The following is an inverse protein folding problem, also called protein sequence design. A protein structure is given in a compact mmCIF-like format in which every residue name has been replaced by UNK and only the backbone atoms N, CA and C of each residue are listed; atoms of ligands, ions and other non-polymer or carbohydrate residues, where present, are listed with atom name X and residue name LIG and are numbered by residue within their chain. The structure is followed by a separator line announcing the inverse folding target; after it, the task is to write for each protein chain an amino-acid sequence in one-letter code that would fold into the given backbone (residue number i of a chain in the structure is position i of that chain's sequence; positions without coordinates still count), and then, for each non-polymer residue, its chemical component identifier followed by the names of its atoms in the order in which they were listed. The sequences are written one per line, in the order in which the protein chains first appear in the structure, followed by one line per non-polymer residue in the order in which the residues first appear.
data_IF_611657575853
#
_entry.id   IF_611657575853
#
_cell.length_a   1.000
_cell.length_b   1.000
_cell.length_c   1.000
_cell.angle_alpha   90.00
_cell.angle_beta   90.00
_cell.angle_gamma   90.00
#
_symmetry.space_group_name_H-M   'P 1'
#
loop_
_entity.id
_entity.type
_entity.pdbx_description
1 polymer ?
#
# COMPACT_ATOMS: atom_id res chain seq x y z
N UNK A 1 -19.83 -22.78 -19.52
CA UNK A 1 -18.68 -22.93 -19.27
C UNK A 1 -18.16 -22.56 -17.79
N UNK A 2 -16.97 -23.82 -17.47
CA UNK A 2 -17.08 -23.45 -16.22
C UNK A 2 -15.56 -22.19 -16.68
N UNK A 3 -15.54 -21.21 -15.48
CA UNK A 3 -14.91 -19.99 -15.60
C UNK A 3 -13.54 -21.10 -14.86
N UNK A 4 -12.71 -21.04 -15.80
CA UNK A 4 -11.23 -21.64 -15.12
C UNK A 4 -10.47 -20.52 -14.11
N UNK A 5 -11.16 -20.63 -13.07
CA UNK A 5 -10.38 -19.50 -11.95
C UNK A 5 -8.99 -20.40 -11.32
N UNK A 6 -8.47 -19.34 -11.34
CA UNK A 6 -7.12 -19.89 -10.84
C UNK A 6 -6.35 -19.12 -10.20
N UNK A 7 -5.61 -19.27 -9.41
CA UNK A 7 -4.50 -18.22 -8.60
C UNK A 7 -3.42 -18.21 -8.92
N UNK A 8 -2.83 -17.13 -9.09
CA UNK A 8 -2.11 -16.20 -9.80
C UNK A 8 -0.52 -17.68 -10.10
N UNK A 9 -0.51 -17.96 -8.57
CA UNK A 9 1.20 -19.02 -9.21
C UNK A 9 0.63 -20.26 -10.09
N UNK A 10 -0.68 -20.05 -10.53
CA UNK A 10 -0.45 -21.94 -11.53
C UNK A 10 -1.40 -21.04 -12.82
N UNK A 11 -0.94 -19.82 -13.16
CA UNK A 11 -0.80 -18.28 -14.34
C UNK A 11 0.01 -19.07 -15.07
N UNK A 12 0.32 -19.50 -16.45
CA UNK A 12 1.77 -19.53 -16.80
C UNK A 12 1.43 -18.69 -18.08
N UNK A 13 2.69 -18.98 -19.12
CA UNK A 13 2.47 -18.47 -20.97
C UNK A 13 2.02 -19.63 -21.06
N UNK A 14 1.70 -20.77 -21.12
CA UNK A 14 0.88 -22.21 -21.96
C UNK A 14 -0.57 -22.09 -21.17
N UNK A 15 -1.02 -20.55 -20.39
CA UNK A 15 -1.95 -21.31 -19.74
C UNK A 15 -3.09 -20.10 -21.15
N UNK A 16 -4.04 -20.90 -21.90
CA UNK A 16 -4.77 -20.65 -22.80
C UNK A 16 -5.28 -19.22 -22.49
N UNK A 17 -6.47 -19.91 -21.79
CA UNK A 17 -7.74 -18.84 -20.66
C UNK A 17 -8.07 -19.26 -19.09
N UNK A 18 -7.56 -17.87 -18.60
CA UNK A 18 -7.74 -18.02 -16.89
C UNK A 18 -8.59 -17.16 -16.43
N UNK A 19 -9.12 -16.99 -15.63
CA UNK A 19 -9.87 -16.13 -14.62
C UNK A 19 -9.25 -16.19 -13.36
N UNK A 20 -8.62 -14.89 -12.70
CA UNK A 20 -7.90 -14.84 -11.30
C UNK A 20 -9.34 -13.74 -10.26
N UNK A 21 -9.29 -14.07 -9.23
CA UNK A 21 -10.28 -13.35 -8.24
C UNK A 21 -8.78 -12.88 -7.53
N UNK A 22 -8.92 -11.60 -7.34
CA UNK A 22 -7.57 -10.55 -7.23
C UNK A 22 -7.93 -9.33 -6.30
N UNK A 23 -7.46 -8.96 -5.49
CA UNK A 23 -7.41 -8.08 -4.49
C UNK A 23 -6.27 -6.94 -4.94
N UNK A 24 -6.72 -5.51 -4.84
CA UNK A 24 -5.39 -4.59 -5.30
C UNK A 24 -5.13 -4.20 -4.18
N UNK A 25 -3.86 -3.87 -3.78
CA UNK A 25 -3.63 -3.67 -2.24
C UNK A 25 -2.21 -2.80 -2.38
N UNK A 26 -1.88 -2.21 -3.86
CA UNK A 26 -1.60 -0.78 -3.88
C UNK A 26 -1.31 -0.08 -5.11
N UNK A 27 -1.60 0.60 -4.84
CA UNK A 27 -1.74 1.79 -6.38
C UNK A 27 -0.39 2.68 -5.91
N UNK A 28 0.42 2.06 -7.28
CA UNK A 28 1.76 3.05 -7.62
C UNK A 28 1.45 4.57 -8.49
N UNK A 29 2.48 5.69 -8.28
CA UNK A 29 1.97 6.76 -9.09
C UNK A 29 1.80 6.43 -10.71
N UNK A 30 1.10 7.57 -11.52
CA UNK A 30 0.85 7.53 -12.83
C UNK A 30 1.98 7.92 -13.26
N UNK A 31 3.12 7.31 -14.51
CA UNK A 31 4.32 7.47 -15.00
C UNK A 31 3.64 7.68 -16.33
N UNK A 32 4.29 8.68 -16.55
CA UNK A 32 4.17 9.03 -18.01
C UNK A 32 5.93 8.66 -19.04
N UNK A 33 5.52 7.48 -20.02
CA UNK A 33 7.01 6.91 -20.48
C UNK A 33 7.49 8.24 -21.62
N UNK A 34 8.86 8.08 -21.24
CA UNK A 34 9.93 9.71 -21.86
C UNK A 34 10.11 9.15 -22.89
N UNK A 35 9.88 8.81 -23.80
CA UNK A 35 9.59 8.25 -25.57
C UNK A 35 8.26 8.28 -26.54
N UNK A 36 6.87 7.75 -25.55
CA UNK A 36 5.84 7.55 -26.80
C UNK A 36 5.06 8.46 -25.95
N UNK A 37 5.27 9.27 -24.88
CA UNK A 37 4.20 9.94 -24.10
C UNK A 37 2.44 8.81 -23.75
N UNK A 38 3.31 7.36 -23.52
CA UNK A 38 2.29 6.41 -22.84
C UNK A 38 2.37 6.42 -21.37
N UNK A 39 1.07 6.66 -21.16
CA UNK A 39 0.99 6.52 -19.63
C UNK A 39 0.49 5.18 -18.86
N UNK A 40 1.14 4.88 -18.06
CA UNK A 40 1.38 3.71 -17.51
C UNK A 40 1.17 3.98 -15.92
N UNK A 41 0.06 2.73 -14.92
CA UNK A 41 0.32 3.02 -13.97
C UNK A 41 0.19 1.85 -13.03
N UNK A 42 0.48 1.34 -12.26
CA UNK A 42 0.99 0.14 -11.59
C UNK A 42 0.46 -0.02 -10.27
N UNK A 43 -0.35 -1.48 -10.38
CA UNK A 43 -0.99 -2.16 -9.09
C UNK A 43 0.19 -3.08 -8.92
N UNK A 44 -0.36 -3.31 -7.28
CA UNK A 44 0.44 -4.76 -6.94
C UNK A 44 -1.56 -5.61 -6.27
N UNK A 45 -1.31 -6.61 -7.18
CA UNK A 45 -2.60 -7.49 -7.15
C UNK A 45 -2.31 -8.67 -6.29
N UNK A 46 -3.38 -9.20 -5.33
CA UNK A 46 -2.61 -10.09 -4.65
C UNK A 46 -3.60 -11.33 -4.99
N UNK A 47 -3.70 -12.36 -5.02
CA UNK A 47 -4.51 -13.41 -4.47
C UNK A 47 -4.29 -13.76 -3.35
N UNK A 48 -3.89 -15.46 -3.08
CA UNK A 48 -3.22 -16.33 -1.62
C UNK A 48 -1.72 -16.12 -1.92
N UNK A 49 -1.63 -15.41 -3.11
CA UNK A 49 -0.10 -15.02 -3.71
C UNK A 49 0.38 -13.66 -4.11
N UNK A 50 1.32 -12.92 -4.28
CA UNK A 50 1.39 -11.23 -4.68
C UNK A 50 2.14 -11.55 -6.51
N UNK A 51 1.38 -10.43 -6.77
CA UNK A 51 1.55 -10.23 -8.45
C UNK A 51 1.35 -8.86 -8.59
N UNK A 52 2.26 -8.30 -9.68
CA UNK A 52 2.18 -7.19 -10.17
C UNK A 52 1.10 -6.88 -11.41
N UNK A 53 0.30 -5.67 -11.85
CA UNK A 53 -0.12 -5.18 -13.11
C UNK A 53 -0.58 -4.05 -13.33
N UNK A 54 -0.64 -3.59 -14.44
CA UNK A 54 -0.29 -2.22 -15.32
C UNK A 54 -1.96 -1.87 -15.35
N UNK A 55 -1.90 -0.26 -15.70
CA UNK A 55 -3.26 0.40 -15.57
C UNK A 55 -4.63 0.52 -15.50
N UNK A 56 -5.46 0.23 -15.35
CA UNK A 56 -6.98 -0.06 -15.28
C UNK A 56 -7.68 1.13 -14.82
N UNK A 57 -8.66 2.46 -14.73
CA UNK A 57 -9.09 3.10 -14.24
C UNK A 57 -10.03 2.53 -13.49
N UNK A 58 -10.64 1.40 -13.41
CA UNK A 58 -11.46 0.52 -12.88
C UNK A 58 -10.95 -0.27 -11.79
N UNK A 59 -9.60 -0.28 -11.51
CA UNK A 59 -8.59 -0.76 -10.34
C UNK A 59 -8.99 0.26 -9.44
N UNK A 60 -9.04 -0.08 -8.24
CA UNK A 60 -8.99 0.91 -7.15
C UNK A 60 -8.64 -0.26 -5.95
N UNK A 61 -7.46 1.00 -4.93
CA UNK A 61 -7.38 0.26 -3.76
C UNK A 61 -8.35 -0.16 -3.00
N UNK A 62 -7.95 -1.68 -2.60
CA UNK A 62 -9.09 -2.63 -1.60
C UNK A 62 -9.99 -3.10 -2.45
N UNK A 63 -10.44 -2.94 -3.83
CA UNK A 63 -11.40 -3.38 -4.46
C UNK A 63 -10.87 -4.65 -5.10
N UNK A 64 -11.95 -5.77 -5.33
CA UNK A 64 -11.92 -7.51 -5.49
C UNK A 64 -12.36 -7.28 -6.83
N UNK A 65 -11.34 -8.02 -7.95
CA UNK A 65 -11.61 -8.23 -9.45
C UNK A 65 -11.43 -9.59 -9.92
N UNK A 66 -12.30 -10.06 -10.82
CA UNK A 66 -11.65 -11.12 -11.57
C UNK A 66 -11.68 -10.79 -12.60
N UNK A 67 -10.08 -10.44 -12.61
CA UNK A 67 -9.41 -10.39 -14.28
C UNK A 67 -9.03 -12.01 -14.95
N UNK A 68 -9.51 -11.64 -16.25
CA UNK A 68 -9.17 -12.23 -17.23
C UNK A 68 -8.72 -12.12 -18.70
N UNK A 69 -7.72 -13.50 -18.38
CA UNK A 69 -6.99 -13.33 -19.64
C UNK A 69 -5.84 -12.34 -20.10
N UNK A 70 -5.37 -11.29 -18.88
CA UNK A 70 -4.12 -10.51 -19.19
C UNK A 70 -3.25 -11.19 -19.68
N UNK A 71 -2.42 -10.53 -20.17
CA UNK A 71 -0.89 -10.95 -21.19
C UNK A 71 -0.19 -11.12 -20.13
N UNK A 72 0.85 -12.35 -19.45
CA UNK A 72 2.07 -12.47 -18.53
C UNK A 72 3.16 -11.82 -19.67
N UNK A 73 4.37 -11.02 -18.58
CA UNK A 73 5.28 -10.55 -19.40
C UNK A 73 6.33 -11.34 -18.62
N UNK A 74 7.49 -11.74 -19.02
CA UNK A 74 8.55 -11.87 -18.37
C UNK A 74 8.56 -12.59 -17.01
N UNK A 75 8.96 -13.71 -16.62
CA UNK A 75 9.23 -14.15 -15.28
C UNK A 75 7.79 -14.57 -14.71
N UNK A 76 6.45 -14.63 -15.18
CA UNK A 76 5.43 -14.67 -15.18
C UNK A 76 5.02 -13.92 -14.01
N UNK A 77 5.23 -12.74 -13.34
CA UNK A 77 5.40 -12.33 -12.18
C UNK A 77 4.24 -11.01 -12.83
N UNK A 78 4.45 -10.69 -13.74
CA UNK A 78 3.74 -9.30 -14.61
C UNK A 78 2.77 -9.83 -15.28
N UNK A 79 1.88 -9.64 -14.90
CA UNK A 79 0.61 -8.81 -15.85
C UNK A 79 0.23 -8.20 -16.90
N UNK A 80 -0.44 -7.89 -18.14
CA UNK A 80 -0.26 -6.74 -18.62
C UNK A 80 -1.69 -6.59 -18.97
N UNK A 81 -2.39 -5.86 -18.75
CA UNK A 81 -3.71 -5.45 -19.21
C UNK A 81 -4.18 -4.84 -20.50
N UNK A 82 -4.61 -5.86 -21.42
CA UNK A 82 -4.27 -5.32 -22.73
C UNK A 82 -5.96 -5.34 -23.32
N UNK A 83 -6.89 -4.85 -24.33
CA UNK A 83 -7.95 -4.71 -25.19
C UNK A 83 -9.03 -6.07 -24.69
N UNK A 84 -8.10 -7.06 -24.84
CA UNK A 84 -9.00 -8.50 -24.37
C UNK A 84 -9.14 -8.80 -22.74
N UNK A 85 -8.65 -7.95 -22.30
CA UNK A 85 -8.55 -8.28 -20.80
C UNK A 85 -10.02 -8.11 -20.50
N UNK A 86 -10.57 -8.42 -19.65
CA UNK A 86 -11.78 -8.51 -19.18
C UNK A 86 -11.21 -8.45 -17.21
N UNK A 87 -12.02 -7.60 -16.85
CA UNK A 87 -11.90 -7.16 -15.76
C UNK A 87 -13.28 -6.66 -14.95
N UNK A 88 -14.19 -7.59 -13.97
CA UNK A 88 -15.35 -7.43 -13.15
C UNK A 88 -15.01 -7.45 -11.60
N UNK A 89 -15.54 -6.06 -11.41
CA UNK A 89 -15.59 -6.05 -10.05
C UNK A 89 -16.68 -7.19 -9.13
N UNK A 90 -16.13 -7.43 -7.86
CA UNK A 90 -16.89 -8.73 -7.30
C UNK A 90 -17.21 -7.38 -6.05
N UNK A 91 -18.28 -6.45 -6.00
CA UNK A 91 -18.71 -5.62 -4.79
C UNK A 91 -19.40 -7.10 -3.18
N UNK A 92 -19.34 -8.30 -3.68
CA UNK A 92 -19.78 -8.86 -2.31
C UNK A 92 -18.80 -9.54 -1.82
N UNK A 93 -17.55 -9.98 -2.92
CA UNK A 93 -16.06 -10.23 -2.03
C UNK A 93 -15.06 -9.32 -1.20
N UNK A 94 -14.90 -9.69 -0.29
CA UNK A 94 -13.56 -8.58 0.78
C UNK A 94 -12.57 -9.00 -0.08
N UNK A 95 -11.74 -7.97 0.23
CA UNK A 95 -10.01 -8.36 -0.05
C UNK A 95 -9.66 -9.12 1.04
N UNK A 96 -8.29 -9.97 0.58
CA UNK A 96 -7.52 -10.42 1.03
C UNK A 96 -6.70 -9.82 1.61
N UNK A 97 -6.81 -9.40 2.83
CA UNK A 97 -5.89 -8.40 3.42
C UNK A 97 -4.68 -9.40 4.27
N UNK A 98 -5.04 -10.36 4.49
CA UNK A 98 -4.54 -11.03 5.43
C UNK A 98 -2.69 -11.37 4.79
N UNK A 99 -2.64 -12.21 3.86
CA UNK A 99 -1.08 -11.86 3.14
C UNK A 99 -0.52 -10.30 3.11
N UNK A 100 -0.97 -9.71 3.29
CA UNK A 100 -0.92 -8.13 3.29
C UNK A 100 -0.33 -7.98 4.41
N UNK A 101 -0.38 -8.40 5.51
CA UNK A 101 0.14 -8.08 6.87
C UNK A 101 1.73 -9.24 7.15
N UNK A 102 2.28 -8.57 6.56
CA UNK A 102 3.98 -9.32 6.66
C UNK A 102 4.40 -9.74 8.35
N UNK A 103 4.09 -8.92 9.18
CA UNK A 103 4.48 -8.57 10.56
C UNK A 103 3.88 -7.96 11.25
N UNK A 104 2.67 -7.88 12.03
CA UNK A 104 2.27 -6.64 12.84
C UNK A 104 3.28 -6.84 14.33
N UNK A 105 4.27 -5.52 14.13
CA UNK A 105 5.48 -5.67 15.23
C UNK A 105 4.87 -4.84 16.09
N UNK A 106 4.41 -5.04 17.55
CA UNK A 106 4.18 -4.54 18.69
C UNK A 106 5.24 -3.54 19.24
N UNK A 107 4.78 -2.05 19.80
CA UNK A 107 5.52 -0.88 19.90
C UNK A 107 6.37 -1.23 20.49
N UNK A 108 6.54 -2.32 21.68
CA UNK A 108 7.83 -2.35 22.29
C UNK A 108 9.14 -3.26 21.85
N UNK A 109 8.66 -3.69 20.71
CA UNK A 109 9.54 -4.32 19.76
C UNK A 109 9.69 -3.98 18.34
N UNK A 110 9.56 -2.29 18.74
CA UNK A 110 9.94 -1.84 17.19
C UNK A 110 11.65 -1.75 17.24
N UNK A 111 11.73 -1.07 18.23
CA UNK A 111 13.26 -1.19 18.82
C UNK A 111 14.69 -2.43 18.76
N UNK A 112 13.71 -3.58 18.56
CA UNK A 112 14.51 -4.76 18.47
C UNK A 112 14.02 -4.98 16.99
N UNK A 113 13.55 -4.25 16.23
CA UNK A 113 13.79 -4.96 14.66
C UNK A 113 14.82 -3.55 13.62
N UNK A 114 15.20 -2.34 14.45
CA UNK A 114 16.28 -1.56 13.99
C UNK A 114 17.27 -2.03 13.22
N UNK A 115 18.04 -3.20 14.20
CA UNK A 115 19.42 -3.55 13.59
C UNK A 115 19.13 -4.55 12.30
N UNK A 116 17.97 -4.40 11.82
CA UNK A 116 17.92 -5.05 10.08
C UNK A 116 17.78 -3.90 9.08
N UNK A 117 18.85 -3.69 8.73
CA UNK A 117 18.87 -2.70 7.42
C UNK A 117 17.69 -2.05 6.34
N UNK A 118 16.73 -2.86 6.11
CA UNK A 118 15.89 -3.20 5.05
C UNK A 118 14.46 -3.69 5.46
N UNK A 119 14.25 -3.51 6.64
CA UNK A 119 12.33 -4.07 7.56
C UNK A 119 11.94 -3.08 7.50
N UNK A 120 10.65 -3.26 6.39
CA UNK A 120 10.00 -2.01 6.51
C UNK A 120 8.42 -3.25 8.16
N UNK A 121 7.97 -2.83 8.56
CA UNK A 121 7.15 -3.42 9.35
C UNK A 121 6.09 -2.84 9.27
N UNK A 122 4.73 -3.82 9.59
CA UNK A 122 3.50 -3.39 9.94
C UNK A 122 3.36 -2.61 11.57
N UNK A 123 2.27 -2.03 11.94
CA UNK A 123 2.07 -1.55 12.65
C UNK A 123 0.52 -1.30 13.28
N UNK A 124 0.20 -1.65 14.54
CA UNK A 124 -1.58 -1.72 14.88
C UNK A 124 -1.43 -0.62 16.38
N UNK A 125 -2.11 0.28 16.10
CA UNK A 125 -2.64 1.40 17.11
C UNK A 125 -3.72 2.12 16.93
N UNK A 126 -3.94 2.89 18.21
CA UNK A 126 -5.40 4.13 18.07
C UNK A 126 -4.74 5.38 17.96
N UNK A 127 -5.10 5.90 16.79
CA UNK A 127 -4.24 7.25 16.56
C UNK A 127 -5.11 8.22 17.37
N UNK A 128 -4.22 9.52 18.45
CA UNK A 128 -4.65 9.74 19.14
C UNK A 128 -4.24 11.17 19.47
N UNK A 129 -3.32 11.69 17.90
CA UNK A 129 -3.03 13.11 17.83
C UNK A 129 -3.03 12.89 16.20
N UNK A 130 -2.99 14.63 15.78
CA UNK A 130 -2.44 14.65 14.68
C UNK A 130 -1.40 15.59 14.78
N UNK A 131 -0.33 15.98 14.02
CA UNK A 131 0.69 17.48 14.60
C UNK A 131 -0.07 18.21 13.33
N UNK A 132 0.44 19.32 12.67
CA UNK A 132 -0.13 20.41 11.69
C UNK A 132 1.36 20.12 10.91
N UNK A 133 0.74 20.33 9.59
CA UNK A 133 1.73 20.21 8.48
C UNK A 133 2.88 20.98 8.14
N UNK A 134 3.66 20.83 7.73
CA UNK A 134 4.87 21.25 8.08
C UNK A 134 5.71 21.33 6.79
N UNK A 135 6.10 22.63 6.09
CA UNK A 135 7.17 22.01 5.16
C UNK A 135 8.70 22.13 5.76
N UNK A 136 9.47 21.42 4.83
CA UNK A 136 10.69 21.07 5.05
C UNK A 136 11.51 21.12 4.18
N UNK A 137 13.00 21.54 4.66
CA UNK A 137 13.68 21.50 3.41
C UNK A 137 14.77 20.39 3.84
N UNK A 138 15.00 19.52 2.95
CA UNK A 138 16.03 18.02 2.62
C UNK A 138 17.06 18.52 2.17
N UNK A 139 17.91 17.48 2.34
CA UNK A 139 19.32 17.24 1.14
C UNK A 139 18.48 17.37 0.06
N UNK A 140 17.51 16.74 -0.60
CA UNK A 140 16.72 16.11 -1.28
C UNK A 140 15.96 17.61 -2.31
N UNK A 141 15.47 18.41 -1.33
CA UNK A 141 14.87 19.57 -1.89
C UNK A 141 13.66 20.07 -0.87
N UNK A 142 12.87 20.94 -0.82
CA UNK A 142 11.65 21.18 -0.35
C UNK A 142 10.69 20.40 -0.42
N UNK A 143 10.12 19.80 1.27
CA UNK A 143 9.29 18.31 0.95
C UNK A 143 8.07 19.26 1.95
N UNK A 144 6.86 18.30 2.21
CA UNK A 144 6.08 18.27 3.32
C UNK A 144 5.96 17.06 4.08
N UNK A 145 6.09 17.63 5.41
CA UNK A 145 5.81 16.31 6.42
C UNK A 145 4.39 17.01 7.31
N UNK A 146 3.73 15.54 8.13
CA UNK A 146 2.52 15.63 8.97
C UNK A 146 2.89 14.47 9.84
N UNK A 147 2.60 14.62 11.27
CA UNK A 147 3.21 13.57 12.03
C UNK A 147 2.04 13.35 12.85
N UNK A 148 1.63 12.24 12.70
CA UNK A 148 0.36 11.69 14.15
C UNK A 148 1.00 10.77 14.69
N UNK A 149 0.22 10.54 16.52
CA UNK A 149 0.61 9.49 17.36
C UNK A 149 -0.43 8.88 17.26
N UNK A 150 0.60 7.59 17.37
CA UNK A 150 -0.23 6.13 17.64
C UNK A 150 0.34 5.73 18.91
N UNK A 151 -0.50 5.10 20.04
CA UNK A 151 -0.53 4.23 20.89
C UNK A 151 -0.92 3.43 20.95
N UNK A 152 -0.18 2.40 21.54
CA UNK A 152 -0.97 0.61 21.62
C UNK A 152 -1.55 0.50 22.89
N UNK A 153 -2.23 -0.98 22.99
CA UNK A 153 -2.71 -1.23 24.50
C UNK A 153 -1.71 -1.05 25.23
N UNK A 154 -0.37 -0.96 25.62
CA UNK A 154 0.45 -0.71 26.49
C UNK A 154 0.55 0.93 26.89
N UNK A 155 0.29 1.87 25.89
CA UNK A 155 -0.34 2.92 26.22
C UNK A 155 1.23 3.87 25.34
N UNK A 156 1.56 3.30 25.24
CA UNK A 156 3.21 3.46 23.92
C UNK A 156 3.19 4.43 23.18
N UNK A 157 3.62 5.70 23.29
CA UNK A 157 3.70 6.44 21.77
C UNK A 157 4.35 6.00 21.05
N UNK A 158 4.35 6.42 19.70
CA UNK A 158 5.06 6.08 18.48
C UNK A 158 4.42 6.74 18.00
N UNK A 159 5.28 7.92 16.73
CA UNK A 159 5.18 8.82 15.89
C UNK A 159 4.92 8.07 14.55
N UNK A 160 4.01 8.68 13.64
CA UNK A 160 3.86 7.99 12.16
C UNK A 160 4.02 9.52 11.47
N UNK A 161 5.30 9.45 10.63
CA UNK A 161 4.82 10.35 9.46
C UNK A 161 4.51 10.36 8.27
N UNK A 162 3.93 11.01 7.48
CA UNK A 162 3.24 11.24 5.88
C UNK A 162 4.48 12.05 5.32
N UNK A 163 4.39 11.50 4.23
CA UNK A 163 5.31 12.60 3.20
C UNK A 163 4.84 13.08 2.17
N UNK A 164 5.04 14.58 1.65
CA UNK A 164 4.73 15.47 0.47
C UNK A 164 2.77 14.75 -0.06
N UNK A 165 2.52 13.77 -0.94
CA UNK A 165 1.47 13.93 -1.49
C UNK A 165 0.81 13.03 -0.58
N UNK A 166 0.88 12.37 0.47
CA UNK A 166 0.24 11.48 1.53
C UNK A 166 -0.39 12.44 2.02
N UNK A 167 0.52 13.73 2.59
CA UNK A 167 -0.04 14.44 3.54
C UNK A 167 -1.17 15.57 3.11
N UNK A 168 -1.46 15.37 1.85
CA UNK A 168 -2.47 15.83 0.96
C UNK A 168 -4.24 14.84 1.32
N UNK A 169 -3.51 13.80 0.65
CA UNK A 169 -4.92 12.66 0.73
C UNK A 169 -4.99 11.29 1.42
N UNK A 170 -4.14 11.52 2.16
CA UNK A 170 -4.01 10.93 3.65
C UNK A 170 -3.82 11.12 4.70
N UNK A 171 -3.47 12.57 4.89
CA UNK A 171 -3.77 13.55 5.63
C UNK A 171 -4.93 13.93 6.83
N UNK A 172 -5.59 14.20 6.05
CA UNK A 172 -6.96 14.67 5.91
C UNK A 172 -7.74 13.36 6.85
N UNK A 173 -7.91 12.38 6.30
CA UNK A 173 -8.50 10.80 6.99
C UNK A 173 -7.85 10.82 8.24
N UNK A 174 -6.80 10.59 8.24
CA UNK A 174 -6.26 10.33 9.31
C UNK A 174 -6.79 11.82 10.56
N UNK A 175 -6.63 12.73 10.15
CA UNK A 175 -7.15 13.86 11.14
C UNK A 175 -8.70 14.03 11.46
N UNK A 176 -9.67 13.50 10.64
CA UNK A 176 -10.62 12.80 10.51
C UNK A 176 -10.92 11.63 11.97
N UNK A 177 -9.87 10.73 12.09
CA UNK A 177 -9.69 9.36 12.60
C UNK A 177 -8.89 9.77 14.63
N UNK A 178 -8.42 11.06 14.45
CA UNK A 178 -7.88 10.98 15.61
C UNK A 178 -9.39 11.43 16.56
N UNK A 179 -10.41 12.44 15.82
CA UNK A 179 -11.60 12.67 16.94
C UNK A 179 -12.11 11.66 17.39
N UNK A 180 -12.10 10.30 16.63
CA UNK A 180 -13.06 8.71 16.98
C UNK A 180 -12.00 7.60 17.56
N UNK A 181 -10.81 8.65 17.82
CA UNK A 181 -9.85 7.52 18.50
C UNK A 181 -9.58 6.26 17.43
N UNK A 182 -9.46 6.36 16.49
CA UNK A 182 -10.09 5.24 15.51
C UNK A 182 -8.72 4.00 15.28
N UNK A 183 -9.00 3.12 15.62
CA UNK A 183 -7.69 1.60 15.09
C UNK A 183 -6.91 1.75 13.81
N UNK A 184 -6.38 2.15 13.79
CA UNK A 184 -5.51 2.17 12.39
C UNK A 184 -4.22 1.22 12.30
N UNK A 185 -4.31 0.35 11.01
CA UNK A 185 -3.28 -0.07 10.87
C UNK A 185 -2.50 0.29 9.46
N UNK A 186 -1.14 0.46 9.63
CA UNK A 186 -0.42 0.93 8.78
C UNK A 186 0.44 -0.28 8.79
N UNK A 187 1.00 0.02 7.30
CA UNK A 187 1.38 -1.65 6.78
C UNK A 187 2.86 -0.86 6.30
N UNK A 188 3.86 -1.48 5.95
CA UNK A 188 5.28 -1.67 5.22
C UNK A 188 5.88 -0.05 5.43
N UNK A 189 5.71 0.18 7.03
CA UNK A 189 6.54 1.04 7.61
C UNK A 189 7.68 0.96 6.94
N UNK A 190 8.79 1.94 6.84
CA UNK A 190 10.00 2.61 7.09
C UNK A 190 10.41 3.18 8.56
N UNK A 191 11.03 2.09 9.55
CA UNK A 191 11.50 2.40 10.81
C UNK A 191 12.78 3.89 10.83
N UNK A 192 12.88 4.71 11.27
CA UNK A 192 13.62 5.54 11.10
C UNK A 192 14.03 6.22 12.91
N UNK A 193 15.38 5.40 13.34
CA UNK A 193 15.90 6.39 14.38
C UNK A 193 15.81 7.81 14.56
N UNK A 194 15.22 8.45 14.82
CA UNK A 194 14.44 10.12 15.10
C UNK A 194 15.58 10.10 17.05
N UNK A 195 16.21 10.99 17.06
CA UNK A 195 16.45 11.30 18.37
C UNK A 195 16.01 12.06 19.39
N UNK A 196 14.16 11.41 19.48
CA UNK A 196 13.53 11.73 20.17
C UNK A 196 13.92 13.50 20.87
N UNK A 197 14.62 14.32 20.27
CA UNK A 197 14.66 15.74 20.73
C UNK A 197 13.47 16.35 20.87
N UNK A 198 12.53 16.71 21.01
CA UNK A 198 11.67 17.86 21.24
C UNK A 198 12.35 19.20 20.83
N UNK A 199 12.35 19.51 20.01
CA UNK A 199 12.31 20.77 19.54
C UNK A 199 10.87 21.74 19.40
N UNK A 200 10.45 21.72 20.25
CA UNK A 200 9.48 23.55 19.88
C UNK A 200 10.56 24.47 19.81
N UNK A 201 10.26 24.50 18.06
CA UNK A 201 11.52 26.31 17.42
C UNK A 201 9.91 26.61 17.35
N UNK A 202 10.20 27.71 18.04
CA UNK A 202 9.29 29.12 18.40
C UNK A 202 9.13 29.54 16.51
#
# INVERSE_FOLDING_TARGET
MEENNLLIPRINLETESWTAEVSVIEEMPTLTGSRSGTIYKRYVLIDDEECVAPVSSVLHLFGVFNITNAQLIANQIHWVLQRSTLIRPMPTSKPNLSTLIQKVVPFNKIVDTLDHDDLSIDIIGVIIRAEDRKRINTQFGEGTIQRFILVDMGRRPIFVSLWDEMTLTIGPLLEEAVNNFSIILATFIVLEVGDGVFSELY
#
